data_IF_627836384186
#
_entry.id   IF_627836384186
#
_cell.length_a   1.000
_cell.length_b   1.000
_cell.length_c   1.000
_cell.angle_alpha   90.00
_cell.angle_beta   90.00
_cell.angle_gamma   90.00
#
_symmetry.space_group_name_H-M   'P 1'
#
loop_
_entity.id
_entity.type
_entity.pdbx_description
1 polymer ?
#
# COMPACT_ATOMS: atom_id res chain seq x y z
N UNK A 1 -9.91 6.80 -26.75
CA UNK A 1 -8.42 6.07 -26.10
C UNK A 1 -8.33 6.51 -24.43
N UNK A 2 -7.52 7.99 -24.34
CA UNK A 2 -7.69 8.23 -23.12
C UNK A 2 -8.47 7.97 -21.88
N UNK A 3 -9.77 7.98 -21.91
CA UNK A 3 -10.67 7.59 -21.19
C UNK A 3 -10.50 6.10 -20.54
N UNK A 4 -10.38 4.62 -21.78
CA UNK A 4 -10.21 3.82 -21.29
C UNK A 4 -8.77 3.90 -20.24
N UNK A 5 -7.52 4.48 -20.39
CA UNK A 5 -6.97 3.99 -19.66
C UNK A 5 -6.56 4.71 -18.45
N UNK A 6 -7.68 5.71 -18.14
CA UNK A 6 -8.24 6.25 -16.96
C UNK A 6 -9.43 5.62 -15.87
N UNK A 7 -9.94 4.70 -16.87
CA UNK A 7 -10.92 3.76 -16.47
C UNK A 7 -9.83 2.36 -15.56
N UNK A 8 -8.78 2.32 -16.47
CA UNK A 8 -7.89 0.78 -16.19
C UNK A 8 -6.86 1.10 -15.39
N UNK A 9 -6.47 2.46 -15.03
CA UNK A 9 -5.98 2.58 -14.02
C UNK A 9 -6.84 2.90 -12.48
N UNK A 10 -7.81 3.15 -12.30
CA UNK A 10 -8.89 3.24 -11.18
C UNK A 10 -8.96 1.66 -11.49
N UNK A 11 -9.63 0.75 -11.94
CA UNK A 11 -9.80 -0.75 -11.82
C UNK A 11 -8.58 -0.99 -11.22
N UNK A 12 -7.46 -0.86 -11.54
CA UNK A 12 -6.33 -1.20 -11.30
C UNK A 12 -5.64 -1.18 -9.99
N UNK A 13 -6.11 0.25 -9.42
CA UNK A 13 -6.21 0.74 -7.87
C UNK A 13 -7.09 -0.09 -7.23
N UNK A 14 -8.05 -0.14 -7.71
CA UNK A 14 -9.42 -0.88 -6.96
C UNK A 14 -8.50 -2.39 -6.55
N UNK A 15 -7.84 -3.28 -7.60
CA UNK A 15 -7.74 -4.45 -7.49
C UNK A 15 -6.76 -4.39 -6.87
N UNK A 16 -5.45 -3.44 -6.37
CA UNK A 16 -3.97 -3.13 -5.30
C UNK A 16 -5.27 -3.06 -3.88
N UNK A 17 -6.12 -2.09 -3.75
CA UNK A 17 -6.94 -1.96 -2.58
C UNK A 17 -7.75 -3.35 -2.18
N UNK A 18 -8.35 -4.14 -2.86
CA UNK A 18 -8.73 -5.01 -2.60
C UNK A 18 -7.64 -6.29 -2.35
N UNK A 19 -6.34 -6.73 -2.96
CA UNK A 19 -5.51 -7.68 -2.49
C UNK A 19 -4.92 -6.83 -1.39
N UNK A 20 -4.29 -5.85 -1.12
CA UNK A 20 -4.04 -5.20 -0.02
C UNK A 20 -4.98 -5.37 1.35
N UNK A 21 -6.29 -5.24 1.34
CA UNK A 21 -7.04 -5.64 2.40
C UNK A 21 -7.18 -6.65 2.88
N UNK A 22 -7.17 -7.94 1.55
CA UNK A 22 -6.87 -9.06 1.97
C UNK A 22 -5.71 -9.81 2.23
N UNK A 23 -4.44 -9.45 2.27
CA UNK A 23 -3.27 -9.77 2.66
C UNK A 23 -2.89 -9.19 3.69
N UNK A 24 -3.45 -7.86 4.56
CA UNK A 24 -3.19 -7.33 5.67
C UNK A 24 -3.97 -8.18 6.52
N UNK A 25 -5.48 -8.04 6.32
CA UNK A 25 -6.42 -8.89 7.09
C UNK A 25 -5.63 -10.25 7.41
N UNK A 26 -5.50 -10.77 6.71
CA UNK A 26 -4.80 -12.27 7.05
C UNK A 26 -3.59 -12.45 8.06
N UNK A 27 -2.72 -11.14 7.53
CA UNK A 27 -1.45 -11.13 8.29
C UNK A 27 -2.00 -10.14 10.17
N UNK A 28 -2.89 -9.64 9.67
CA UNK A 28 -3.51 -8.88 11.31
C UNK A 28 -4.05 -10.61 11.95
N UNK A 29 -4.49 -11.35 11.46
CA UNK A 29 -5.33 -12.11 12.44
C UNK A 29 -4.05 -13.39 12.38
N UNK A 30 -3.24 -13.48 12.30
CA UNK A 30 -1.86 -14.37 11.93
C UNK A 30 -1.12 -14.17 13.48
N UNK A 31 -1.03 -12.67 13.26
CA UNK A 31 0.52 -11.93 14.15
C UNK A 31 -0.66 -11.33 15.49
N UNK A 32 -1.64 -10.81 15.43
CA UNK A 32 -2.53 -9.81 15.78
C UNK A 32 -1.89 -8.30 16.49
N UNK A 33 -2.51 -7.82 17.54
CA UNK A 33 -1.69 -6.29 17.31
C UNK A 33 0.02 -6.70 18.41
N UNK A 34 -0.03 -7.53 19.49
CA UNK A 34 1.48 -7.36 19.68
C UNK A 34 2.77 -8.11 18.69
N UNK A 35 2.65 -8.25 18.01
CA UNK A 35 3.56 -8.36 16.52
C UNK A 35 3.27 -7.53 15.42
N UNK A 36 2.38 -6.72 15.37
CA UNK A 36 2.45 -5.63 14.24
C UNK A 36 2.90 -4.06 15.37
N UNK A 37 3.20 -4.34 16.44
CA UNK A 37 3.40 -2.70 17.08
C UNK A 37 4.52 -3.56 18.58
N UNK A 38 5.54 -2.45 18.96
CA UNK A 38 6.18 -2.22 19.84
C UNK A 38 5.15 -2.24 20.97
N UNK A 39 5.74 -2.78 22.34
CA UNK A 39 4.86 -3.31 23.62
C UNK A 39 4.69 -1.50 23.94
N UNK A 40 3.30 -1.65 24.47
CA UNK A 40 2.55 -0.17 25.43
C UNK A 40 2.58 0.90 23.79
N UNK A 41 3.17 0.64 22.84
CA UNK A 41 3.79 1.66 21.94
C UNK A 41 2.69 1.55 20.33
N UNK A 42 2.19 3.09 19.96
CA UNK A 42 1.41 3.17 18.39
C UNK A 42 3.04 2.91 17.27
N UNK A 43 4.18 2.92 17.41
CA UNK A 43 5.57 2.22 16.51
C UNK A 43 5.47 0.85 16.27
N UNK A 44 5.63 1.14 14.81
CA UNK A 44 5.09 -0.17 14.37
C UNK A 44 7.05 -0.54 14.40
N UNK A 45 7.39 -2.05 14.57
CA UNK A 45 8.27 -2.27 14.61
C UNK A 45 9.18 -2.57 12.95
N UNK A 46 10.54 -2.57 12.85
CA UNK A 46 11.13 -2.46 11.61
C UNK A 46 10.79 -4.04 10.77
N UNK A 47 10.69 -4.88 11.43
CA UNK A 47 10.10 -6.27 10.67
C UNK A 47 8.70 -6.34 9.66
N UNK A 48 7.76 -5.14 10.92
CA UNK A 48 6.35 -4.98 10.19
C UNK A 48 6.79 -4.29 8.75
N UNK A 49 7.22 -3.17 9.24
CA UNK A 49 7.30 -2.32 7.81
C UNK A 49 7.78 -2.67 6.93
N UNK A 50 9.11 -3.69 7.16
CA UNK A 50 9.55 -4.24 5.82
C UNK A 50 8.43 -5.20 5.05
N UNK A 51 8.09 -5.75 5.91
CA UNK A 51 6.40 -7.22 5.78
C UNK A 51 5.33 -6.21 5.06
N UNK A 52 5.03 -5.04 5.59
CA UNK A 52 4.49 -4.47 4.77
C UNK A 52 4.60 -3.64 3.61
N UNK A 53 6.04 -3.53 3.10
CA UNK A 53 6.97 -3.01 1.92
C UNK A 53 6.36 -4.40 1.08
N UNK A 54 6.75 -5.17 1.09
CA UNK A 54 6.51 -7.09 0.24
C UNK A 54 4.98 -6.82 0.42
N UNK A 55 3.80 -7.07 1.07
CA UNK A 55 3.14 -6.98 0.94
C UNK A 55 2.24 -5.75 -0.59
N UNK A 56 2.66 -4.52 0.41
CA UNK A 56 2.73 -3.48 -0.75
C UNK A 56 3.15 -3.52 -1.97
N UNK A 57 4.11 -4.04 -2.22
CA UNK A 57 5.21 -4.36 -3.75
C UNK A 57 3.88 -5.34 -4.57
N UNK A 58 3.72 -6.93 -3.87
CA UNK A 58 2.74 -7.70 -4.23
C UNK A 58 1.24 -6.97 -5.21
N UNK A 59 0.69 -6.26 -3.86
CA UNK A 59 -0.67 -5.46 -4.34
C UNK A 59 -0.21 -4.46 -5.72
N UNK A 60 0.85 -3.63 -5.77
CA UNK A 60 1.15 -2.81 -6.67
C UNK A 60 1.73 -3.74 -7.89
N UNK A 61 2.00 -4.97 -8.06
CA UNK A 61 2.60 -5.70 -9.09
C UNK A 61 1.07 -6.33 -9.33
N UNK A 62 0.26 -6.68 -8.58
CA UNK A 62 -1.26 -7.36 -9.26
C UNK A 62 -2.39 -6.12 -9.85
N UNK A 63 -1.31 -4.78 -9.20
CA UNK A 63 -2.69 -3.50 -9.75
C UNK A 63 -2.06 -3.16 -11.49
N UNK A 64 -0.67 -3.34 -11.74
CA UNK A 64 0.15 -3.00 -12.65
C UNK A 64 -0.62 -4.07 -14.04
N UNK A 65 -0.39 -5.42 -13.34
CA UNK A 65 -1.23 -6.48 -14.79
C UNK A 65 -2.88 -6.73 -14.56
N UNK A 66 -3.11 -6.18 -13.86
CA UNK A 66 -4.77 -5.51 -14.18
C UNK A 66 -4.94 -4.60 -14.68
N UNK A 67 -4.63 -3.70 -14.65
CA UNK A 67 -4.47 -2.08 -14.90
C UNK A 67 -4.59 -2.24 -16.69
N UNK A 68 -2.86 -2.93 -17.22
CA UNK A 68 -2.73 -3.25 -18.49
C UNK A 68 -3.66 -3.85 -19.31
N UNK A 69 -4.11 -5.21 -18.82
CA UNK A 69 -5.35 -5.68 -19.32
C UNK A 69 -6.53 -5.13 -19.75
N UNK A 70 -6.68 -4.51 -18.49
CA UNK A 70 -8.17 -3.71 -18.94
C UNK A 70 -8.16 -2.41 -20.28
N UNK A 71 -6.75 -1.92 -19.93
CA UNK A 71 -6.25 -1.02 -20.87
C UNK A 71 -5.74 -0.95 -21.81
N UNK A 72 -5.69 -2.03 -22.36
CA UNK A 72 -4.72 -2.52 -23.36
C UNK A 72 -3.53 -1.65 -24.23
N UNK A 73 -3.42 -0.93 -23.07
CA UNK A 73 -1.98 0.35 -23.31
C UNK A 73 -1.26 0.44 -22.04
N UNK A 74 0.00 0.33 -22.10
CA UNK A 74 1.16 1.16 -21.32
C UNK A 74 0.55 2.11 -20.68
N UNK A 75 -0.02 3.41 -21.64
CA UNK A 75 -0.02 4.24 -20.77
C UNK A 75 -1.45 4.16 -19.38
N UNK A 76 -2.03 3.51 -19.45
CA UNK A 76 -3.10 3.04 -18.24
C UNK A 76 -1.78 2.71 -17.11
N UNK A 77 -1.03 2.12 -17.22
CA UNK A 77 0.35 1.56 -16.19
C UNK A 77 0.63 3.05 -15.48
N UNK A 78 1.48 3.85 -16.38
CA UNK A 78 2.25 4.96 -16.52
C UNK A 78 0.96 6.05 -15.15
N UNK A 79 -0.20 6.03 -15.92
CA UNK A 79 -1.57 6.74 -15.14
C UNK A 79 -1.41 6.39 -13.49
N UNK A 80 -1.75 5.30 -13.27
CA UNK A 80 -1.60 4.21 -11.93
C UNK A 80 -0.46 4.87 -11.29
N UNK A 81 0.95 4.65 -12.30
CA UNK A 81 1.95 4.57 -11.32
C UNK A 81 2.26 6.61 -10.66
N UNK A 82 1.90 7.34 -11.47
CA UNK A 82 1.79 8.46 -11.27
C UNK A 82 0.82 8.83 -10.16
N UNK A 83 -0.70 8.50 -10.09
CA UNK A 83 -1.39 7.94 -8.47
C UNK A 83 -1.11 7.76 -7.27
N UNK A 84 0.23 6.55 -7.91
CA UNK A 84 0.86 6.23 -6.38
C UNK A 84 1.63 6.78 -5.68
N UNK A 85 2.43 7.46 -6.48
CA UNK A 85 3.39 8.52 -6.54
C UNK A 85 2.93 9.95 -5.67
N UNK A 86 1.82 10.33 -6.46
CA UNK A 86 0.93 11.57 -5.85
C UNK A 86 0.47 10.90 -4.72
N UNK A 87 -0.29 9.98 -4.25
CA UNK A 87 -0.89 9.82 -2.69
C UNK A 87 0.15 9.50 -1.87
N UNK A 88 1.01 8.54 -2.32
CA UNK A 88 2.50 8.31 -1.52
C UNK A 88 2.68 9.68 -0.84
N UNK A 89 3.10 10.32 -2.02
CA UNK A 89 4.11 11.84 -1.71
C UNK A 89 3.34 12.54 -0.85
N UNK A 90 2.00 13.06 -0.88
CA UNK A 90 1.24 13.84 -0.34
C UNK A 90 1.07 12.60 1.30
N UNK A 91 0.94 11.56 1.20
CA UNK A 91 1.14 11.32 2.38
C UNK A 91 2.14 11.14 3.15
N UNK A 92 3.31 11.04 2.70
CA UNK A 92 4.52 11.30 3.57
C UNK A 92 4.72 12.99 3.64
N UNK A 93 4.10 13.61 3.31
CA UNK A 93 3.72 14.87 3.55
C UNK A 93 2.83 15.22 4.77
N UNK A 94 2.05 14.89 4.92
CA UNK A 94 0.49 14.52 5.92
C UNK A 94 1.87 14.46 7.11
N UNK A 95 1.42 15.58 8.23
CA UNK A 95 1.64 15.08 9.49
C UNK A 95 0.91 13.98 10.20
N UNK A 96 1.43 12.92 10.78
CA UNK A 96 0.60 12.45 11.52
C UNK A 96 0.64 12.60 12.86
N UNK A 97 -0.93 12.75 13.24
CA UNK A 97 -1.41 13.22 14.52
C UNK A 97 -1.08 11.40 15.93
N UNK A 98 -0.21 11.77 16.47
CA UNK A 98 0.33 10.48 17.47
C UNK A 98 -1.13 10.62 18.08
N UNK A 99 -1.86 9.13 18.56
CA UNK A 99 -2.79 9.27 19.93
C UNK A 99 -1.70 9.35 20.86
N UNK A 100 -2.70 10.17 21.80
CA UNK A 100 -2.02 10.56 23.60
C UNK A 100 -2.69 9.12 24.01
N UNK A 101 -0.85 9.13 24.74
CA UNK A 101 -1.03 7.77 25.68
C UNK A 101 -0.82 6.65 24.80
N UNK A 102 -0.55 5.27 26.02
CA UNK A 102 -0.02 4.33 25.38
C UNK A 102 -1.10 3.24 24.72
N UNK A 103 -0.83 2.93 23.96
CA UNK A 103 -1.84 1.87 22.86
C UNK A 103 -1.74 0.69 23.71
N UNK A 104 -3.60 0.32 23.83
CA UNK A 104 -4.19 -1.35 24.75
C UNK A 104 -3.62 -2.30 24.06
N UNK A 105 -3.91 -3.06 24.62
CA UNK A 105 -3.32 -4.40 24.32
C UNK A 105 -4.46 -5.44 23.33
N UNK A 106 -5.34 -4.88 23.62
CA UNK A 106 -6.22 -5.40 22.74
C UNK A 106 -7.20 -4.45 21.66
N UNK A 107 -6.69 -3.61 20.52
CA UNK A 107 -7.10 -3.24 19.81
C UNK A 107 -7.22 -3.57 18.28
N UNK A 108 -8.65 -3.00 17.86
CA UNK A 108 -9.15 -3.74 16.18
C UNK A 108 -7.82 -3.11 14.86
N UNK A 109 -8.49 -3.66 14.29
CA UNK A 109 -7.56 -3.19 13.06
C UNK A 109 -7.47 -2.18 12.59
N UNK A 110 -9.24 -1.51 12.40
CA UNK A 110 -9.47 -0.23 12.04
C UNK A 110 -8.25 0.59 13.19
N UNK A 111 -8.35 0.65 14.54
CA UNK A 111 -8.17 1.62 15.38
C UNK A 111 -6.35 1.39 15.07
N UNK A 112 -5.59 0.50 15.12
CA UNK A 112 -4.40 0.22 14.58
C UNK A 112 -3.73 0.69 13.27
N UNK A 113 -4.80 0.45 11.51
CA UNK A 113 -4.57 1.57 10.66
C UNK A 113 -4.16 2.96 10.96
N UNK A 114 -5.71 3.63 12.38
CA UNK A 114 -5.87 5.03 12.26
C UNK A 114 -4.33 5.63 13.49
N UNK A 115 -3.97 4.54 13.98
CA UNK A 115 -2.89 4.63 15.16
C UNK A 115 -1.65 4.68 15.19
N UNK A 116 -0.92 3.70 13.96
CA UNK A 116 0.11 3.26 13.59
C UNK A 116 1.07 4.60 13.44
N UNK A 117 2.23 4.50 13.63
CA UNK A 117 3.51 5.56 13.54
C UNK A 117 4.32 4.04 13.25
N UNK A 118 4.44 5.02 11.87
CA UNK A 118 5.60 4.16 10.85
C UNK A 118 6.84 5.08 10.54
N UNK A 119 8.14 4.42 10.46
CA UNK A 119 9.24 4.96 10.61
C UNK A 119 9.60 5.95 9.41
N UNK A 120 10.10 7.38 9.86
CA UNK A 120 10.36 8.26 8.59
C UNK A 120 10.72 7.72 7.30
N UNK A 121 11.43 6.57 6.91
CA UNK A 121 11.99 6.43 5.98
C UNK A 121 11.00 5.21 5.29
N UNK A 122 10.13 4.71 5.83
CA UNK A 122 9.27 3.70 4.96
C UNK A 122 7.68 4.51 4.48
N UNK A 123 7.97 5.98 4.91
CA UNK A 123 6.50 6.88 4.50
C UNK A 123 7.14 7.19 3.03
N UNK A 124 8.70 7.54 2.47
CA UNK A 124 9.21 7.63 1.53
C UNK A 124 9.72 6.45 0.76
N UNK A 125 9.97 5.54 1.03
CA UNK A 125 9.79 4.27 0.54
C UNK A 125 8.81 3.56 -0.17
N UNK A 126 7.12 3.98 0.64
CA UNK A 126 6.47 3.10 0.09
C UNK A 126 6.00 3.28 -0.92
N UNK A 127 5.69 4.84 -1.41
CA UNK A 127 5.73 5.01 -2.65
C UNK A 127 6.14 4.30 -4.29
N UNK A 128 7.56 4.45 -3.90
CA UNK A 128 8.77 3.85 -4.68
C UNK A 128 8.45 2.65 -5.29
N UNK A 129 8.65 1.70 -3.96
CA UNK A 129 8.29 0.31 -3.81
C UNK A 129 6.65 0.17 -4.61
N UNK A 130 6.09 0.70 -4.30
CA UNK A 130 4.44 0.93 -5.24
C UNK A 130 4.67 1.41 -6.42
N UNK A 131 5.14 2.16 -7.02
CA UNK A 131 5.56 2.77 -8.30
C UNK A 131 6.42 1.46 -9.33
N UNK A 132 7.12 0.63 -8.39
CA UNK A 132 7.91 -0.17 -9.16
C UNK A 132 7.37 -0.84 -9.64
N UNK A 133 6.33 -1.87 -8.45
CA UNK A 133 5.55 -2.78 -8.50
C UNK A 133 4.47 -3.00 -9.35
N UNK A 134 4.35 -1.68 -10.21
CA UNK A 134 2.89 -1.58 -10.52
C UNK A 134 3.73 -1.19 -11.87
N UNK A 135 5.25 -0.89 -12.08
CA UNK A 135 6.02 -1.26 -13.85
C UNK A 135 6.68 -2.31 -13.95
N UNK A 136 6.55 -3.47 -12.80
CA UNK A 136 6.66 -4.67 -13.19
C UNK A 136 5.61 -5.61 -13.52
N UNK A 137 4.57 -5.24 -12.73
CA UNK A 137 3.32 -5.94 -13.21
C UNK A 137 2.94 -5.46 -14.30
N UNK A 138 2.86 -4.21 -14.79
CA UNK A 138 2.55 -3.80 -16.28
C UNK A 138 3.59 -4.40 -17.47
N UNK A 139 5.22 -5.10 -16.93
CA UNK A 139 5.64 -5.18 -18.64
C UNK A 139 5.15 -6.42 -18.44
N UNK A 140 4.95 -7.58 -17.99
CA UNK A 140 4.49 -9.12 -18.50
C UNK A 140 3.08 -9.06 -19.23
N UNK A 141 2.93 -8.38 -18.82
CA UNK A 141 1.41 -8.59 -19.87
C UNK A 141 1.69 -7.60 -21.35
N UNK A 142 2.65 -7.54 -21.71
CA UNK A 142 3.02 -6.90 -23.38
C UNK A 142 3.22 -7.79 -24.20
N UNK A 143 2.95 -8.97 -23.18
CA UNK A 143 3.15 -10.28 -24.61
C UNK A 143 2.08 -11.27 -25.04
#
# INVERSE_FOLDING_TARGET
MMLRNILAAIVGYVAMAAVLFVLFSLLWVAVGPTGAFQPGSWEVPVGWALGSLVLGFVGAYIAGLVCVRVGHDARAATILIGLVMVFGVVRALTPVEMPAGPRPDDVSMMEATAGAVHPAWFNWLNPLVGAVGVWFGSRKSRV
#
